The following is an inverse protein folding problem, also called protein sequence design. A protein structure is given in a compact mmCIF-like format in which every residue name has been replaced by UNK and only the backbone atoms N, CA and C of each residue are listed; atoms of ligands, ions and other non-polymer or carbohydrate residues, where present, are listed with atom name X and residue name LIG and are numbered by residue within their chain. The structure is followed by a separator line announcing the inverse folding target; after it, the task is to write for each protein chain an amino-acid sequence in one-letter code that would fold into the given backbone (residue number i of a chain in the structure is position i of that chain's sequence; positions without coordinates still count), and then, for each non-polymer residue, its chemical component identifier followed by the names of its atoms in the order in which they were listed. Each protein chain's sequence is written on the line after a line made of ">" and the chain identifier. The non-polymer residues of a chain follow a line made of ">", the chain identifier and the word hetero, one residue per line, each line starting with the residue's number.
data_IF_020493138092
#
_entry.id   IF_020493138092
#
_cell.length_a   1.000
_cell.length_b   1.000
_cell.length_c   1.000
_cell.angle_alpha   90.00
_cell.angle_beta   90.00
_cell.angle_gamma   90.00
#
_symmetry.space_group_name_H-M   'P 1'
#
loop_
_entity.id
_entity.type
_entity.pdbx_description
1 polymer ?
#
# COMPACT_ATOMS: atom_id res chain seq x y z
N UNK A 1 -5.52 11.87 -20.91
CA UNK A 1 -6.33 11.56 -19.84
C UNK A 1 -7.83 10.97 -19.94
N UNK A 2 -7.82 9.95 -18.94
CA UNK A 2 -9.63 9.01 -19.26
C UNK A 2 -9.95 10.24 -18.64
N UNK A 3 -11.64 10.45 -19.71
CA UNK A 3 -12.69 10.83 -19.22
C UNK A 3 -12.97 10.46 -17.62
N UNK A 4 -13.16 9.15 -17.05
CA UNK A 4 -13.61 8.61 -15.93
C UNK A 4 -13.16 9.26 -14.82
N UNK A 5 -11.80 9.78 -14.99
CA UNK A 5 -10.87 10.47 -13.32
C UNK A 5 -11.92 12.29 -13.39
N UNK A 6 -11.91 12.97 -14.31
CA UNK A 6 -13.14 13.97 -14.21
C UNK A 6 -14.36 13.70 -13.46
N UNK A 7 -15.35 12.61 -13.67
CA UNK A 7 -15.90 12.25 -12.96
C UNK A 7 -16.09 11.70 -11.47
N UNK A 8 -14.71 11.15 -11.51
CA UNK A 8 -14.12 11.00 -9.96
C UNK A 8 -13.58 12.49 -9.04
N UNK A 9 -13.01 13.05 -9.62
CA UNK A 9 -12.44 14.01 -9.17
C UNK A 9 -13.85 15.30 -8.78
N UNK A 10 -15.41 15.09 -9.70
CA UNK A 10 -16.13 15.67 -9.27
C UNK A 10 -16.93 14.79 -7.98
N UNK A 11 -16.73 13.92 -7.87
CA UNK A 11 -17.60 12.98 -7.04
C UNK A 11 -16.78 13.58 -5.62
N UNK A 12 -15.81 13.14 -5.54
CA UNK A 12 -14.65 13.71 -4.32
C UNK A 12 -15.45 15.26 -3.86
N UNK A 13 -15.30 15.92 -4.87
CA UNK A 13 -15.10 17.70 -4.37
C UNK A 13 -16.68 18.01 -4.20
N UNK A 14 -17.83 17.19 -4.55
CA UNK A 14 -19.41 16.72 -4.03
C UNK A 14 -19.05 16.62 -2.41
N UNK A 15 -18.44 15.29 -1.97
CA UNK A 15 -18.45 14.74 -0.41
C UNK A 15 -17.59 15.87 0.29
N UNK A 16 -16.65 16.40 -0.13
CA UNK A 16 -15.91 17.90 0.10
C UNK A 16 -17.21 18.84 0.41
N UNK A 17 -17.97 19.08 0.03
CA UNK A 17 -18.62 20.37 -0.32
C UNK A 17 -19.86 19.82 0.85
N UNK A 18 -20.33 18.57 0.65
CA UNK A 18 -21.20 18.23 1.41
C UNK A 18 -20.57 17.82 3.19
N UNK A 19 -19.54 18.17 3.34
CA UNK A 19 -19.05 17.93 4.62
C UNK A 19 -18.95 16.34 4.78
N UNK A 20 -18.92 15.08 3.76
CA UNK A 20 -18.41 14.03 3.90
C UNK A 20 -17.44 13.77 4.15
N UNK A 21 -16.14 14.63 3.36
CA UNK A 21 -14.76 14.42 3.68
C UNK A 21 -14.33 15.18 4.93
N UNK A 22 -13.20 14.31 5.45
CA UNK A 22 -12.45 15.56 6.54
C UNK A 22 -12.63 17.20 5.87
N UNK A 23 -12.34 18.02 6.31
CA UNK A 23 -12.04 19.31 5.60
C UNK A 23 -10.61 19.64 5.99
N UNK A 24 -10.05 18.89 6.67
CA UNK A 24 -8.55 19.36 7.16
C UNK A 24 -8.04 18.14 6.31
N UNK A 25 -8.56 17.13 5.39
CA UNK A 25 -7.65 16.06 4.37
C UNK A 25 -6.52 16.33 3.98
N UNK A 26 -6.13 17.51 3.20
CA UNK A 26 -4.92 18.08 2.70
C UNK A 26 -3.71 17.98 3.69
N UNK A 27 -4.36 18.18 5.31
CA UNK A 27 -3.27 18.35 6.22
C UNK A 27 -3.36 16.85 7.14
N UNK A 28 -3.70 16.05 6.63
CA UNK A 28 -3.71 14.80 7.80
C UNK A 28 -2.02 13.90 7.70
N UNK A 29 -1.76 13.50 7.79
CA UNK A 29 -0.80 12.55 8.08
C UNK A 29 -1.11 11.00 8.59
N UNK A 30 -0.60 10.58 8.55
CA UNK A 30 -0.71 8.89 8.36
C UNK A 30 -1.40 8.81 10.40
N UNK A 31 -0.77 9.40 11.37
CA UNK A 31 -1.10 9.26 12.38
C UNK A 31 -2.51 10.60 12.47
N UNK A 32 -2.12 11.53 12.37
CA UNK A 32 -3.61 12.17 12.63
C UNK A 32 -4.92 11.58 12.34
N UNK A 33 -5.03 10.63 10.87
CA UNK A 33 -6.28 10.22 10.33
C UNK A 33 -6.48 8.65 11.46
N UNK A 34 -5.48 8.02 11.55
CA UNK A 34 -5.67 7.38 12.82
C UNK A 34 -6.16 7.48 13.92
N UNK A 35 -5.93 8.81 14.24
CA UNK A 35 -6.31 9.63 15.52
C UNK A 35 -7.71 9.83 15.73
N UNK A 36 -7.97 10.58 14.47
CA UNK A 36 -9.19 11.04 14.23
C UNK A 36 -10.51 10.12 14.07
N UNK A 37 -10.11 8.57 13.73
CA UNK A 37 -10.61 7.77 13.71
C UNK A 37 -11.30 6.58 15.18
N UNK A 38 -9.70 6.55 15.98
CA UNK A 38 -9.60 6.05 16.84
C UNK A 38 -10.69 7.21 17.79
N UNK A 39 -10.52 8.43 18.18
CA UNK A 39 -11.17 9.29 18.86
C UNK A 39 -12.89 9.47 18.32
N UNK A 40 -13.37 8.86 17.01
CA UNK A 40 -14.78 8.83 16.80
C UNK A 40 -15.29 9.95 16.13
N UNK A 41 -13.61 10.55 15.49
CA UNK A 41 -14.18 12.24 14.79
C UNK A 41 -14.05 11.67 13.15
N UNK A 42 -13.97 10.49 12.90
CA UNK A 42 -14.14 9.78 11.67
C UNK A 42 -14.79 8.49 11.60
N UNK A 43 -15.44 8.05 10.76
CA UNK A 43 -16.70 6.87 10.60
C UNK A 43 -15.85 5.84 9.79
N UNK A 44 -15.04 6.40 8.63
CA UNK A 44 -14.38 5.99 7.52
C UNK A 44 -12.93 6.29 7.25
N UNK A 45 -12.14 5.02 6.87
CA UNK A 45 -10.64 5.97 6.73
C UNK A 45 -10.23 4.80 6.06
N UNK A 46 -8.88 5.36 4.89
CA UNK A 46 -8.21 4.28 4.63
C UNK A 46 -6.87 3.40 5.32
N UNK A 47 -7.06 2.17 5.62
CA UNK A 47 -6.38 1.41 6.69
C UNK A 47 -6.21 0.60 5.98
N UNK A 48 -4.71 -0.39 6.34
CA UNK A 48 -4.29 -1.22 5.85
C UNK A 48 -4.53 -2.35 7.15
N UNK A 49 -4.57 -3.68 6.84
CA UNK A 49 -4.48 -4.70 7.87
C UNK A 49 -3.52 -4.82 9.00
N UNK A 50 -2.05 -4.22 8.53
CA UNK A 50 -0.78 -4.43 9.35
C UNK A 50 -0.51 -3.19 10.36
N UNK A 51 -1.85 -1.98 9.77
CA UNK A 51 -1.49 -0.88 11.10
C UNK A 51 -1.97 -1.47 12.42
N UNK A 52 -1.93 -2.49 12.75
CA UNK A 52 -1.61 -2.88 13.80
C UNK A 52 -2.62 -3.17 15.00
N UNK A 53 -2.18 -4.07 16.27
CA UNK A 53 -3.27 -4.36 16.83
C UNK A 53 -3.78 -3.18 17.84
N UNK A 54 -2.60 -2.15 18.63
CA UNK A 54 -2.82 -1.20 19.30
C UNK A 54 -4.30 -0.03 18.35
N UNK A 55 -4.09 -0.10 17.11
CA UNK A 55 -5.40 0.75 16.52
C UNK A 55 -6.66 0.06 17.47
N UNK A 56 -6.96 -1.06 17.40
CA UNK A 56 -8.12 -1.75 17.57
C UNK A 56 -8.32 -1.50 18.99
N UNK A 57 -7.27 -1.67 19.75
CA UNK A 57 -7.14 -1.42 21.45
C UNK A 57 -7.50 -0.20 21.56
N UNK A 58 -6.88 0.77 20.71
CA UNK A 58 -7.14 2.47 21.04
C UNK A 58 -9.09 2.73 20.50
N UNK A 59 -8.77 2.18 19.26
CA UNK A 59 -10.45 2.44 19.35
C UNK A 59 -11.63 1.56 20.16
N UNK A 60 -11.60 0.96 20.55
CA UNK A 60 -12.62 -0.39 21.88
C UNK A 60 -12.36 0.42 22.76
N UNK A 61 -11.07 1.34 23.94
CA UNK A 61 -10.75 2.21 24.82
C UNK A 61 -11.64 3.50 24.59
N UNK A 62 -11.62 4.26 23.45
CA UNK A 62 -12.66 5.30 23.54
C UNK A 62 -14.19 4.74 23.03
N UNK A 63 -14.26 3.73 22.38
CA UNK A 63 -15.34 3.41 21.90
C UNK A 63 -15.88 2.02 21.67
N UNK A 64 -16.50 1.39 23.38
CA UNK A 64 -16.90 0.70 23.50
C UNK A 64 -17.05 -0.66 23.15
N UNK A 65 -17.93 -0.14 22.06
CA UNK A 65 -18.99 -0.46 20.79
C UNK A 65 -18.80 -0.29 19.58
N UNK A 66 -17.28 -0.12 19.06
CA UNK A 66 -17.11 0.00 18.15
C UNK A 66 -17.05 -1.57 17.26
N UNK A 67 -17.70 -1.43 15.69
CA UNK A 67 -17.38 -2.14 15.21
C UNK A 67 -16.53 -1.83 14.06
N UNK A 68 -15.41 -2.44 13.34
CA UNK A 68 -14.79 -2.09 12.16
C UNK A 68 -14.95 -3.34 11.25
N UNK A 69 -15.39 -2.90 10.26
CA UNK A 69 -15.21 -3.92 8.72
C UNK A 69 -14.50 -3.54 8.09
N UNK A 70 -14.46 -3.84 6.64
CA UNK A 70 -13.88 -3.42 5.16
C UNK A 70 -15.13 -3.32 4.56
N UNK A 71 -14.95 -1.48 3.33
CA UNK A 71 -15.50 -1.54 2.50
C UNK A 71 -15.48 -2.55 1.17
N UNK A 72 -16.44 -3.20 0.74
CA UNK A 72 -15.69 -4.22 -0.43
C UNK A 72 -15.60 -3.33 -1.62
N UNK A 73 -14.95 -3.50 -2.51
CA UNK A 73 -14.87 -2.75 -3.84
C UNK A 73 -16.21 -2.50 -4.46
N UNK A 74 -15.84 -1.49 -4.64
CA UNK A 74 -17.68 -0.55 -4.92
C UNK A 74 -17.66 -0.51 -6.70
N UNK A 75 -18.81 -0.52 -6.98
CA UNK A 75 -18.99 -1.15 -8.11
C UNK A 75 -19.57 0.17 -8.85
N UNK A 76 -18.72 0.43 -10.41
CA UNK A 76 -19.44 1.29 -11.26
C UNK A 76 -20.84 1.16 -11.63
N UNK A 77 -20.67 2.37 -12.65
CA UNK A 77 -22.22 2.62 -13.18
C UNK A 77 -22.94 0.96 -13.92
N UNK A 78 -21.57 0.41 -14.57
CA UNK A 78 -21.94 -0.88 -15.12
C UNK A 78 -21.82 -2.22 -14.57
N UNK A 79 -22.03 -1.97 -13.02
CA UNK A 79 -21.77 -3.34 -12.14
C UNK A 79 -19.88 -3.56 -11.82
N UNK A 80 -18.91 -3.12 -12.79
CA UNK A 80 -17.84 -3.45 -12.02
C UNK A 80 -17.32 -3.22 -11.32
N UNK A 81 -16.29 -4.17 -10.88
CA UNK A 81 -15.20 -4.03 -9.59
C UNK A 81 -13.75 -3.98 -10.50
N UNK A 82 -13.18 -2.74 -9.76
CA UNK A 82 -11.61 -2.88 -10.48
C UNK A 82 -11.01 -2.21 -8.71
N UNK A 83 -9.32 -2.88 -8.70
CA UNK A 83 -8.93 -2.98 -8.02
C UNK A 83 -7.31 -2.94 -8.40
N UNK A 84 -6.83 -1.50 -7.84
CA UNK A 84 -4.91 -1.06 -8.12
C UNK A 84 -4.49 -2.59 -7.28
N UNK A 85 -4.22 -3.55 -7.76
CA UNK A 85 -3.34 -4.48 -7.27
C UNK A 85 -1.73 -4.02 -7.02
N UNK A 86 -0.84 -4.28 -6.41
CA UNK A 86 1.03 -4.22 -5.97
C UNK A 86 1.27 -5.37 -6.95
N UNK A 87 2.41 -5.11 -7.66
CA UNK A 87 3.26 -6.36 -8.15
C UNK A 87 4.59 -5.88 -8.54
N UNK A 88 5.17 -6.26 -8.74
CA UNK A 88 6.96 -5.96 -8.51
C UNK A 88 8.14 -6.59 -8.25
N UNK A 89 9.24 -6.11 -7.87
CA UNK A 89 10.31 -6.33 -7.00
C UNK A 89 10.12 -5.49 -5.59
N UNK A 90 9.53 -6.61 -4.40
CA UNK A 90 8.98 -5.96 -3.20
C UNK A 90 10.69 -5.23 -2.64
N UNK A 91 11.60 -5.72 -2.44
CA UNK A 91 12.93 -5.12 -1.85
C UNK A 91 14.23 -5.39 -2.87
N UNK A 92 15.11 -4.29 -2.98
CA UNK A 92 16.65 -4.56 -3.99
C UNK A 92 17.28 -4.24 -2.68
N UNK A 93 18.43 -5.26 -2.43
CA UNK A 93 19.40 -4.72 -1.55
C UNK A 93 20.68 -4.36 -2.79
N UNK A 94 21.28 -3.13 -2.17
CA UNK A 94 22.92 -2.44 -3.05
C UNK A 94 23.85 -2.99 -2.21
N UNK A 95 24.75 -2.98 -2.83
CA UNK A 95 26.19 -2.93 -2.22
C UNK A 95 26.55 -1.69 -2.90
N UNK A 96 27.21 -0.61 -1.75
CA UNK A 96 27.45 0.56 -2.21
C UNK A 96 29.47 -0.01 -2.95
N UNK A 97 29.59 1.10 -4.21
CA UNK A 97 30.87 1.04 -4.34
C UNK A 97 31.60 1.19 -3.79
N UNK A 98 31.46 2.23 -2.78
CA UNK A 98 32.35 2.54 -1.37
C UNK A 98 32.89 1.75 -0.70
N UNK A 99 31.75 0.62 -0.19
CA UNK A 99 32.14 -0.14 0.63
C UNK A 99 34.00 -0.89 0.79
N UNK A 100 34.24 -0.84 1.88
CA UNK A 100 35.39 -1.28 2.19
C UNK A 100 35.59 -2.75 2.52
N UNK A 101 34.21 -3.47 2.79
CA UNK A 101 34.08 -4.98 2.60
C UNK A 101 32.93 -5.35 2.10
N UNK A 102 32.90 -5.45 0.51
CA UNK A 102 31.90 -5.62 0.36
C UNK A 102 31.81 -7.30 0.22
N UNK A 103 32.73 -8.11 0.58
CA UNK A 103 33.02 -9.91 0.36
C UNK A 103 31.60 -9.98 1.49
N UNK A 104 32.43 -9.09 3.25
CA UNK A 104 31.45 -9.44 3.86
C UNK A 104 29.99 -9.09 4.23
N UNK A 105 29.72 -8.29 2.99
CA UNK A 105 28.54 -8.11 2.89
C UNK A 105 27.76 -8.96 2.18
N UNK A 106 28.26 -9.43 1.29
CA UNK A 106 27.79 -11.13 0.60
C UNK A 106 27.59 -12.13 1.69
N UNK A 107 28.74 -11.90 2.58
CA UNK A 107 29.02 -13.46 3.67
C UNK A 107 27.78 -13.25 4.60
N UNK A 108 27.58 -12.18 4.86
CA UNK A 108 26.89 -11.72 5.73
C UNK A 108 24.74 -11.93 4.99
N UNK A 109 25.10 -12.01 3.88
CA UNK A 109 23.60 -12.23 3.43
C UNK A 109 23.40 -13.55 3.19
N UNK A 110 24.41 -14.28 2.45
CA UNK A 110 24.53 -15.71 2.72
C UNK A 110 23.79 -16.74 3.84
N UNK A 111 25.11 -15.56 5.19
CA UNK A 111 24.36 -16.48 6.40
C UNK A 111 22.82 -16.34 7.00
N UNK A 112 22.83 -14.85 6.35
CA UNK A 112 20.99 -14.54 6.52
C UNK A 112 20.12 -15.72 5.53
N UNK A 113 20.27 -16.08 4.32
CA UNK A 113 19.39 -16.43 3.55
C UNK A 113 19.47 -18.55 4.48
N UNK A 114 20.65 -18.39 4.54
CA UNK A 114 20.58 -19.62 5.16
C UNK A 114 19.77 -20.15 6.39
N UNK A 115 19.63 -18.75 7.51
CA UNK A 115 18.94 -19.05 8.45
C UNK A 115 17.45 -18.05 8.36
N UNK A 116 17.02 -18.13 7.19
CA UNK A 116 16.04 -17.00 7.09
C UNK A 116 14.96 -17.03 7.97
N UNK A 117 14.18 -18.56 7.61
CA UNK A 117 13.37 -19.44 8.60
C UNK A 117 13.50 -18.83 10.10
N UNK A 118 14.52 -19.65 10.72
CA UNK A 118 14.77 -19.10 12.09
C UNK A 118 14.65 -17.63 12.20
N UNK A 119 15.20 -16.66 11.75
CA UNK A 119 15.72 -15.48 12.08
C UNK A 119 14.20 -15.04 11.63
N UNK A 120 13.39 -15.16 10.56
CA UNK A 120 12.00 -14.93 9.97
C UNK A 120 10.60 -15.39 11.32
N UNK A 121 10.69 -16.33 11.57
CA UNK A 121 9.76 -16.83 12.57
C UNK A 121 10.03 -17.57 13.83
N UNK A 122 11.35 -17.75 13.87
CA UNK A 122 11.35 -18.32 14.96
C UNK A 122 12.06 -20.05 15.17
N UNK A 123 12.42 -20.37 16.09
CA UNK A 123 12.34 -22.14 16.13
C UNK A 123 11.33 -22.47 15.97
N UNK A 124 10.77 -23.43 15.85
CA UNK A 124 9.58 -24.68 15.65
C UNK A 124 9.32 -24.86 17.19
N UNK A 125 7.91 -24.93 18.05
CA UNK A 125 7.83 -25.25 19.53
C UNK A 125 8.50 -24.12 20.46
N UNK A 126 9.37 -22.98 20.14
CA UNK A 126 9.66 -22.04 20.63
C UNK A 126 8.99 -20.48 20.47
N UNK A 127 8.41 -20.39 19.14
CA UNK A 127 8.21 -18.67 18.63
C UNK A 127 6.93 -19.36 17.74
N UNK A 128 7.19 -20.41 17.31
CA UNK A 128 5.73 -20.84 16.25
C UNK A 128 5.46 -22.55 16.63
N UNK A 129 4.53 -22.66 15.95
CA UNK A 129 3.83 -24.24 15.54
C UNK A 129 3.25 -24.25 14.52
N UNK A 130 2.90 -25.07 13.65
CA UNK A 130 2.46 -26.09 12.35
C UNK A 130 1.26 -26.53 13.30
N UNK A 131 -0.12 -26.19 13.44
CA UNK A 131 -1.53 -26.58 13.39
C UNK A 131 -2.32 -26.65 12.08
N UNK A 132 -2.39 -27.99 11.30
CA UNK A 132 -3.30 -28.08 10.34
C UNK A 132 -2.80 -27.32 9.17
N UNK A 133 -1.66 -27.43 9.10
CA UNK A 133 -0.77 -26.52 7.99
C UNK A 133 -0.78 -25.51 8.32
N UNK A 134 -1.11 -24.54 9.02
CA UNK A 134 -0.89 -23.43 9.16
C UNK A 134 0.42 -23.08 10.18
N UNK A 135 1.33 -21.89 10.04
CA UNK A 135 1.96 -21.40 11.22
C UNK A 135 1.59 -20.35 12.30
N UNK A 136 1.66 -20.93 13.40
CA UNK A 136 1.03 -19.80 14.38
C UNK A 136 2.01 -19.56 15.26
N UNK A 137 2.06 -18.47 15.97
CA UNK A 137 3.00 -17.55 16.36
C UNK A 137 2.57 -18.29 18.28
N UNK A 138 3.65 -18.24 18.74
CA UNK A 138 4.37 -18.77 20.45
C UNK A 138 4.10 -17.25 21.55
N UNK A 139 2.91 -16.65 21.72
CA UNK A 139 2.99 -15.18 22.20
C UNK A 139 3.50 -15.64 23.86
N UNK A 140 4.46 -14.28 24.23
CA UNK A 140 4.91 -13.38 23.61
C UNK A 140 6.44 -13.61 23.36
N UNK A 141 6.52 -14.72 23.30
CA UNK A 141 8.27 -14.98 22.40
C UNK A 141 8.49 -14.89 21.20
N UNK A 142 7.62 -14.74 20.03
CA UNK A 142 7.31 -14.39 18.50
C UNK A 142 7.79 -12.87 18.64
N UNK A 143 7.23 -12.45 19.43
CA UNK A 143 7.68 -10.74 19.64
C UNK A 143 8.67 -10.42 19.24
N UNK A 144 9.60 -11.20 19.29
CA UNK A 144 11.15 -10.29 19.30
C UNK A 144 11.60 -10.99 17.63
N UNK A 145 10.62 -11.16 16.58
CA UNK A 145 10.41 -11.20 15.52
C UNK A 145 9.63 -10.36 14.76
N UNK A 146 8.78 -9.72 15.49
CA UNK A 146 8.13 -8.59 14.88
C UNK A 146 8.41 -7.53 13.95
N UNK A 147 9.66 -7.54 13.75
CA UNK A 147 10.74 -6.23 13.26
C UNK A 147 11.96 -6.93 12.11
N UNK A 148 11.79 -8.00 11.94
CA UNK A 148 12.88 -8.37 11.36
C UNK A 148 12.57 -7.90 9.65
N UNK A 149 11.04 -7.60 8.82
CA UNK A 149 11.03 -7.12 7.79
C UNK A 149 11.98 -6.19 7.43
N UNK A 150 12.58 -5.27 8.18
CA UNK A 150 13.13 -4.17 8.30
C UNK A 150 14.25 -4.25 7.55
N UNK A 151 15.68 -5.51 8.24
CA UNK A 151 16.54 -5.98 8.28
C UNK A 151 16.83 -6.90 7.01
N UNK A 152 15.91 -7.61 6.55
CA UNK A 152 16.02 -8.59 5.48
C UNK A 152 16.70 -7.88 4.37
N UNK A 153 17.88 -8.66 3.99
CA UNK A 153 18.49 -8.28 2.60
C UNK A 153 17.90 -9.14 1.35
N UNK A 154 17.42 -9.96 1.31
CA UNK A 154 16.90 -10.73 0.37
C UNK A 154 15.35 -11.57 1.28
N UNK A 155 14.92 -12.41 0.45
CA UNK A 155 13.90 -13.27 0.80
C UNK A 155 13.75 -14.72 0.41
N UNK A 156 13.39 -15.25 0.99
CA UNK A 156 12.96 -16.56 0.33
C UNK A 156 11.70 -16.75 -0.38
N UNK A 157 11.49 -16.22 -1.84
CA UNK A 157 10.00 -16.04 -2.47
C UNK A 157 9.23 -17.24 -2.33
N UNK A 158 9.99 -18.90 -2.61
CA UNK A 158 9.39 -19.65 -2.13
C UNK A 158 8.62 -20.06 -0.97
N UNK A 159 9.25 -19.26 0.41
CA UNK A 159 8.38 -20.16 1.68
C UNK A 159 8.07 -18.94 2.64
N UNK A 160 8.34 -17.64 1.57
CA UNK A 160 8.16 -16.51 2.88
C UNK A 160 6.57 -16.08 2.82
N UNK A 161 5.40 -16.79 2.12
CA UNK A 161 4.26 -16.43 2.32
C UNK A 161 3.83 -17.41 3.12
N UNK A 162 3.94 -18.54 3.50
CA UNK A 162 3.91 -19.45 4.43
C UNK A 162 4.12 -18.80 5.75
N UNK A 163 5.23 -18.83 5.96
CA UNK A 163 5.59 -17.94 7.42
C UNK A 163 5.33 -16.79 7.38
N UNK A 164 4.97 -16.05 6.81
CA UNK A 164 4.26 -14.65 6.65
C UNK A 164 2.82 -14.94 7.86
N UNK A 165 2.27 -16.24 7.33
CA UNK A 165 0.75 -16.18 7.93
C UNK A 165 1.15 -16.33 9.63
N UNK A 166 2.25 -16.65 10.69
CA UNK A 166 2.54 -16.51 11.94
C UNK A 166 2.63 -14.97 12.20
N UNK A 167 3.03 -14.16 11.08
CA UNK A 167 3.38 -13.17 11.41
C UNK A 167 1.23 -12.19 11.70
N UNK A 168 0.78 -12.52 11.01
CA UNK A 168 -1.08 -12.35 10.63
C UNK A 168 -1.73 -13.00 11.72
N UNK A 169 -1.41 -14.10 12.37
CA UNK A 169 -1.98 -14.59 13.63
C UNK A 169 -1.17 -13.89 15.21
N UNK A 170 -0.45 -13.29 15.03
CA UNK A 170 -0.15 -12.42 16.47
C UNK A 170 -1.19 -12.04 16.95
N UNK A 171 -2.13 -11.98 16.42
CA UNK A 171 -3.39 -11.10 17.32
C UNK A 171 -4.53 -11.22 16.25
N UNK A 172 -5.85 -11.59 16.92
CA UNK A 172 -6.95 -11.89 16.33
C UNK A 172 -7.76 -11.13 15.52
N UNK A 173 -7.82 -9.87 15.57
CA UNK A 173 -8.05 -8.78 14.66
C UNK A 173 -7.09 -8.48 13.35
N UNK A 174 -6.06 -8.24 13.61
CA UNK A 174 -4.89 -8.44 12.69
C UNK A 174 -5.04 -9.73 11.34
N UNK A 175 -5.41 -11.00 12.00
CA UNK A 175 -5.74 -12.51 10.84
C UNK A 175 -6.93 -11.71 10.53
N UNK A 176 -8.38 -11.39 11.30
CA UNK A 176 -9.65 -10.92 10.62
C UNK A 176 -9.53 -9.53 9.94
N UNK A 177 -9.12 -8.77 10.72
CA UNK A 177 -8.65 -7.80 9.27
C UNK A 177 -7.76 -8.62 8.00
N UNK A 178 -6.55 -9.12 8.30
CA UNK A 178 -6.64 -9.87 6.98
C UNK A 178 -7.37 -10.62 6.40
N UNK A 179 -8.29 -11.55 6.79
CA UNK A 179 -8.67 -12.45 5.99
C UNK A 179 -10.33 -11.25 5.76
N UNK A 180 -10.73 -10.55 6.55
CA UNK A 180 -11.47 -9.82 5.51
C UNK A 180 -11.14 -8.99 4.60
N UNK A 181 -9.65 -8.56 4.04
CA UNK A 181 -9.19 -8.39 3.22
C UNK A 181 -9.10 -9.14 2.13
N UNK A 182 -8.63 -10.26 2.63
CA UNK A 182 -8.18 -11.11 1.31
C UNK A 182 -9.67 -11.48 1.04
N UNK A 183 -10.81 -11.87 1.73
CA UNK A 183 -12.23 -12.06 1.04
C UNK A 183 -12.49 -11.17 0.12
N UNK A 184 -12.07 -9.88 0.49
CA UNK A 184 -12.36 -9.24 -0.91
C UNK A 184 -11.23 -9.40 -2.29
N UNK A 185 -10.44 -10.29 -2.03
CA UNK A 185 -9.54 -10.45 -3.49
C UNK A 185 -10.75 -11.56 -4.20
N UNK A 186 -12.05 -11.16 -4.33
CA UNK A 186 -12.80 -12.58 -4.82
C UNK A 186 -12.69 -12.59 -6.58
N UNK A 187 -13.07 -13.88 -7.34
CA UNK A 187 -13.86 -13.41 -8.49
C UNK A 187 -14.63 -12.35 -8.99
N UNK A 188 -14.23 -11.76 -9.94
CA UNK A 188 -15.11 -10.74 -10.64
C UNK A 188 -14.17 -9.69 -10.11
N UNK A 189 -13.32 -9.51 -9.79
CA UNK A 189 -12.74 -7.69 -9.21
C UNK A 189 -11.54 -8.16 -10.62
N UNK A 190 -11.83 -6.90 -11.01
CA UNK A 190 -10.49 -6.29 -12.52
C UNK A 190 -9.54 -5.85 -11.67
N UNK A 191 -8.55 -7.02 -10.99
CA UNK A 191 -7.32 -6.77 -10.23
C UNK A 191 -6.08 -6.22 -12.00
N UNK A 192 -5.36 -5.06 -11.92
CA UNK A 192 -4.70 -4.58 -12.51
C UNK A 192 -3.45 -4.43 -11.88
N UNK A 193 -2.23 -5.10 -12.08
CA UNK A 193 -0.76 -4.81 -11.70
C UNK A 193 -0.78 -3.88 -12.26
N UNK A 194 0.41 -2.48 -12.22
CA UNK A 194 1.15 -1.94 -13.00
C UNK A 194 2.04 -2.71 -14.00
N UNK A 195 1.86 -2.64 -15.43
CA UNK A 195 2.56 -2.77 -16.07
C UNK A 195 3.98 -2.97 -15.73
N UNK A 196 4.58 -1.27 -15.73
CA UNK A 196 5.72 -0.99 -15.03
C UNK A 196 6.51 -1.73 -13.98
N UNK A 197 5.69 -2.43 -13.14
CA UNK A 197 6.08 -2.29 -11.91
C UNK A 197 7.05 -3.89 -11.58
N UNK A 198 7.57 -4.51 -12.75
CA UNK A 198 8.52 -5.06 -13.17
C UNK A 198 9.89 -4.53 -13.76
N UNK A 199 10.26 -3.53 -14.49
CA UNK A 199 10.62 -3.01 -15.26
C UNK A 199 11.38 -1.74 -15.10
N UNK A 200 12.59 -1.69 -14.79
CA UNK A 200 13.49 -0.15 -14.45
C UNK A 200 13.01 0.68 -15.62
N UNK A 201 12.29 1.72 -14.90
CA UNK A 201 12.03 3.07 -15.61
C UNK A 201 13.49 3.57 -15.79
N UNK A 202 13.67 4.79 -17.12
CA UNK A 202 14.37 5.19 -17.39
C UNK A 202 14.69 6.90 -16.70
N UNK A 203 15.66 7.11 -16.78
CA UNK A 203 15.85 8.59 -15.95
C UNK A 203 14.46 9.66 -16.18
N UNK A 204 14.53 9.72 -17.33
CA UNK A 204 13.43 10.62 -17.85
C UNK A 204 12.34 10.08 -17.26
N UNK A 205 11.79 9.28 -17.77
CA UNK A 205 10.72 8.69 -17.00
C UNK A 205 10.04 9.03 -15.50
N UNK A 206 11.32 8.88 -14.72
CA UNK A 206 10.91 8.84 -13.48
C UNK A 206 11.35 10.23 -12.57
N UNK A 207 12.15 11.50 -13.66
CA UNK A 207 11.54 12.89 -13.55
C UNK A 207 10.83 13.35 -13.99
N UNK A 208 9.99 12.79 -14.98
CA UNK A 208 9.09 13.63 -15.36
C UNK A 208 7.51 13.05 -15.02
N UNK A 209 7.66 11.66 -14.02
CA UNK A 209 6.56 10.80 -13.34
C UNK A 209 6.78 11.56 -12.00
N UNK A 210 7.95 12.43 -11.52
CA UNK A 210 7.83 13.16 -9.86
C UNK A 210 7.35 14.29 -9.96
N UNK A 211 7.60 15.09 -11.02
CA UNK A 211 6.88 16.29 -11.07
C UNK A 211 5.70 16.49 -11.72
N UNK A 212 5.32 15.84 -12.63
CA UNK A 212 4.10 15.58 -13.14
C UNK A 212 3.15 15.27 -12.27
N UNK A 213 3.34 14.19 -11.72
CA UNK A 213 2.92 13.79 -10.25
C UNK A 213 2.17 14.36 -9.05
N UNK A 214 3.29 15.35 -8.95
CA UNK A 214 2.88 16.58 -7.75
C UNK A 214 2.03 17.53 -8.40
N UNK A 215 2.23 17.94 -9.40
CA UNK A 215 1.69 19.20 -9.84
C UNK A 215 -0.02 18.17 -9.95
N UNK A 216 -0.36 17.15 -10.54
CA UNK A 216 -1.38 16.43 -10.77
C UNK A 216 -2.07 16.40 -9.23
N UNK A 217 -1.03 15.78 -8.40
CA UNK A 217 -1.92 15.78 -7.02
C UNK A 217 -2.24 17.59 -6.56
N UNK A 218 -1.90 18.31 -6.34
CA UNK A 218 -1.67 19.78 -5.89
C UNK A 218 -3.03 20.18 -7.05
N UNK A 219 -2.82 20.31 -7.90
CA UNK A 219 -4.28 20.51 -8.77
C UNK A 219 -5.34 19.80 -8.72
N UNK A 220 -5.12 18.71 -8.30
CA UNK A 220 -6.82 17.87 -8.01
C UNK A 220 -7.20 18.16 -6.61
N UNK A 221 -6.20 18.42 -5.46
CA UNK A 221 -6.52 18.82 -4.32
C UNK A 221 -7.20 20.20 -4.25
N UNK A 222 -6.84 21.22 -5.20
CA UNK A 222 -7.17 22.36 -4.99
C UNK A 222 -8.94 22.46 -5.86
N UNK A 223 -9.22 21.47 -6.70
CA UNK A 223 -10.12 21.24 -7.18
C UNK A 223 -11.36 20.67 -6.23
N UNK A 224 -10.27 19.49 -5.58
CA UNK A 224 -11.74 19.19 -4.68
C UNK A 224 -12.29 19.72 -3.56
N UNK A 225 -10.99 20.57 -2.59
CA UNK A 225 -11.56 21.51 -1.78
C UNK A 225 -12.15 22.88 -2.08
N UNK A 226 -12.09 23.10 -3.45
CA UNK A 226 -13.30 24.33 -4.25
C UNK A 226 -12.28 25.18 -3.82
N UNK A 227 -10.69 25.47 -3.98
CA UNK A 227 -9.95 26.89 -4.18
C UNK A 227 -10.06 27.08 -5.45
N UNK A 228 -10.24 25.94 -6.62
CA UNK A 228 -10.37 26.41 -7.93
C UNK A 228 -11.59 25.65 -8.71
N UNK A 229 -12.43 26.34 -9.65
CA UNK A 229 -13.35 25.59 -10.53
C UNK A 229 -12.75 24.07 -10.77
N UNK A 230 -13.97 23.45 -11.34
CA UNK A 230 -13.90 22.23 -11.74
C UNK A 230 -13.95 22.52 -13.40
N UNK A 231 -14.14 23.76 -13.64
CA UNK A 231 -13.92 24.42 -15.61
C UNK A 231 -12.61 24.38 -15.42
N UNK A 232 -11.73 24.22 -14.55
CA UNK A 232 -10.06 24.61 -14.94
C UNK A 232 -9.51 22.90 -14.96
N UNK A 233 -10.26 21.87 -14.78
CA UNK A 233 -9.71 20.53 -15.10
C UNK A 233 -9.10 20.84 -16.52
N UNK A 234 -9.97 20.55 -17.69
CA UNK A 234 -9.49 20.83 -18.87
C UNK A 234 -8.23 21.48 -19.13
N UNK A 235 -7.81 22.73 -18.49
CA UNK A 235 -6.60 23.92 -18.76
C UNK A 235 -5.71 22.83 -17.86
N UNK A 236 -6.20 22.35 -16.69
CA UNK A 236 -4.81 21.55 -15.92
C UNK A 236 -4.60 20.52 -16.51
N UNK A 237 -5.49 19.26 -17.38
CA UNK A 237 -4.66 18.46 -18.19
C UNK A 237 -4.05 18.59 -19.81
N UNK A 238 -4.22 19.94 -20.03
CA UNK A 238 -3.66 20.43 -21.04
C UNK A 238 -2.15 20.65 -20.46
N UNK A 239 -2.12 21.86 -19.66
CA UNK A 239 -0.77 22.44 -19.05
C UNK A 239 0.20 20.97 -18.69
N UNK A 240 -0.73 20.06 -18.27
CA UNK A 240 0.33 18.64 -17.73
C UNK A 240 0.73 18.02 -19.35
N UNK A 241 0.08 17.70 -19.90
CA UNK A 241 0.28 17.40 -21.08
C UNK A 241 1.64 18.68 -21.88
N UNK A 242 1.26 19.96 -21.60
CA UNK A 242 2.69 20.61 -22.39
C UNK A 242 3.79 20.15 -21.52
N UNK A 243 4.01 20.15 -20.18
CA UNK A 243 4.83 20.01 -19.17
C UNK A 243 5.40 18.60 -19.65
N UNK A 244 5.18 17.88 -20.01
CA UNK A 244 5.99 16.76 -20.69
C UNK A 244 5.20 15.88 -20.29
N UNK A 245 3.77 15.73 -19.82
CA UNK A 245 2.63 14.56 -20.09
C UNK A 245 2.73 13.64 -21.09
N UNK A 246 2.78 14.23 -22.51
CA UNK A 246 2.92 13.56 -23.95
C UNK A 246 4.22 12.69 -23.83
N UNK A 247 5.33 13.18 -23.55
CA UNK A 247 6.19 12.26 -23.33
C UNK A 247 6.38 11.17 -22.47
N UNK A 248 5.86 11.98 -20.89
CA UNK A 248 5.38 10.60 -20.35
C UNK A 248 5.06 9.30 -20.86
N UNK A 249 3.77 9.58 -21.23
CA UNK A 249 2.96 8.71 -22.41
C UNK A 249 3.73 7.76 -23.19
N UNK A 250 4.32 8.42 -23.86
CA UNK A 250 5.05 7.82 -24.94
C UNK A 250 5.72 6.99 -24.21
N UNK A 251 6.74 7.28 -23.23
CA UNK A 251 7.78 6.48 -22.55
C UNK A 251 7.29 5.05 -21.96
N UNK A 252 5.66 5.45 -21.41
CA UNK A 252 5.12 3.85 -21.03
C UNK A 252 5.04 3.38 -21.67
N UNK A 253 4.25 4.11 -22.91
CA UNK A 253 3.65 2.82 -24.17
C UNK A 253 5.18 2.03 -25.02
N UNK A 254 6.59 2.87 -24.52
CA UNK A 254 7.40 2.27 -25.18
C UNK A 254 8.11 1.15 -24.37
N UNK A 255 7.69 1.46 -22.56
CA UNK A 255 7.86 0.33 -21.90
C UNK A 255 7.19 -0.95 -22.41
N UNK A 256 5.82 -0.49 -22.56
CA UNK A 256 4.74 -1.47 -22.33
C UNK A 256 4.92 -2.39 -23.80
N UNK A 257 5.39 -1.66 -25.12
CA UNK A 257 5.34 -2.31 -25.78
C UNK A 257 7.08 -3.30 -26.05
N UNK A 258 7.45 -2.94 -25.85
CA UNK A 258 8.74 -3.78 -25.45
C UNK A 258 9.01 -4.88 -24.25
N UNK A 259 8.10 -4.75 -23.84
CA UNK A 259 7.67 -5.90 -23.09
C UNK A 259 6.57 -6.60 -22.45
N UNK A 260 5.29 -6.41 -23.54
CA UNK A 260 4.16 -7.57 -23.26
C UNK A 260 4.80 -8.61 -24.15
#
# INVERSE_FOLDING_TARGET
>A
MRSEYKEYITFMRQLYAEGLMDQEFPANDAATRLQKFTSGKAAMIFFGCWEGPGFYSALQENIPSAEVSYVPFLKDKNGNRGAMATGGLEKVCMIPKTAAHPEDAIAWIDAFMANFKDIYIGPEGEHHKVENGKYVPIMPAFSVHDTVWWFMPAVDEANVFDWWQARVRKNAEVERAYMDTFALRHEGVNAVIPTFAMYPPNEEFIELGNILGQYWKDEMVKIVTWAISLEEYDKIVEKWKADGGTRYVELANQIWEKYK
#
